data_IF_896997359090
#
_entry.id   IF_896997359090
#
_cell.length_a   1.000
_cell.length_b   1.000
_cell.length_c   1.000
_cell.angle_alpha   90.00
_cell.angle_beta   90.00
_cell.angle_gamma   90.00
#
_symmetry.space_group_name_H-M   'P 1'
#
loop_
_entity.id
_entity.type
_entity.pdbx_description
1 polymer ?
#
# COMPACT_ATOMS: atom_id res chain seq x y z
N UNK A 1 -6.11 -5.70 -13.90
CA UNK A 1 -6.01 -6.65 -13.33
C UNK A 1 -6.64 -6.73 -12.18
N UNK A 2 -7.68 -7.15 -12.37
CA UNK A 2 -8.55 -7.52 -10.70
C UNK A 2 -7.87 -8.82 -10.39
N UNK A 3 -7.17 -8.24 -8.72
CA UNK A 3 -6.62 -9.43 -8.25
C UNK A 3 -7.40 -9.67 -7.02
N UNK A 4 -8.34 -10.60 -7.43
CA UNK A 4 -9.15 -11.99 -5.92
C UNK A 4 -8.62 -12.27 -5.33
N UNK A 5 -8.21 -12.02 -3.94
CA UNK A 5 -8.25 -12.87 -3.30
C UNK A 5 -8.97 -13.60 -1.67
N UNK A 6 -9.81 -13.80 -2.15
CA UNK A 6 -10.70 -14.11 -1.55
C UNK A 6 -10.73 -15.34 -0.76
N UNK A 7 -11.53 -15.86 0.43
CA UNK A 7 -13.13 -15.06 0.29
C UNK A 7 -12.63 -13.78 0.78
N UNK A 8 -13.92 -12.90 0.33
CA UNK A 8 -14.37 -11.70 0.99
C UNK A 8 -15.00 -12.30 2.39
N UNK A 9 -14.20 -11.23 3.22
CA UNK A 9 -14.51 -10.83 4.68
C UNK A 9 -16.03 -9.72 4.56
N UNK A 10 -16.95 -10.83 5.60
CA UNK A 10 -18.05 -9.92 5.94
C UNK A 10 -17.66 -8.95 6.63
N UNK A 11 -16.80 -8.57 7.28
CA UNK A 11 -16.31 -7.57 8.26
C UNK A 11 -15.99 -6.15 7.73
N UNK A 12 -16.04 -6.06 6.48
CA UNK A 12 -15.32 -4.73 5.69
C UNK A 12 -16.30 -4.84 4.69
N UNK A 13 -15.87 -3.47 4.02
CA UNK A 13 -17.00 -2.77 2.84
C UNK A 13 -15.91 -1.42 2.38
N UNK A 14 -15.93 -1.68 0.79
CA UNK A 14 -15.54 -0.50 0.96
C UNK A 14 -15.85 0.74 0.96
N UNK A 15 -15.04 1.77 0.81
CA UNK A 15 -15.37 3.35 0.84
C UNK A 15 -15.18 4.13 -0.64
N UNK A 16 -16.90 4.71 -0.55
CA UNK A 16 -17.01 5.06 -2.12
C UNK A 16 -16.36 6.48 -1.87
N UNK A 17 -14.51 6.29 -2.25
CA UNK A 17 -14.24 7.83 -2.44
C UNK A 17 -13.57 7.80 -3.56
N UNK A 18 -13.76 9.18 -4.19
CA UNK A 18 -13.16 9.41 -5.48
C UNK A 18 -12.06 9.56 -5.43
N UNK A 19 -10.86 9.37 -6.38
CA UNK A 19 -9.63 9.84 -6.55
C UNK A 19 -9.52 11.00 -7.22
N UNK A 20 -8.63 11.96 -6.62
CA UNK A 20 -8.72 13.12 -7.55
C UNK A 20 -7.52 12.73 -8.70
N UNK A 21 -7.43 11.68 -9.12
CA UNK A 21 -6.71 11.06 -10.29
C UNK A 21 -6.98 10.22 -10.92
N UNK A 22 -7.02 9.68 -12.17
CA UNK A 22 -7.71 8.69 -13.10
C UNK A 22 -6.69 8.09 -13.15
N UNK A 23 -6.27 6.52 -13.47
CA UNK A 23 -4.68 5.76 -13.12
C UNK A 23 -4.32 5.92 -14.55
N UNK A 24 -4.86 6.53 -16.02
CA UNK A 24 -4.23 6.65 -17.17
C UNK A 24 -3.63 7.98 -16.91
N UNK A 25 -3.73 8.95 -16.20
CA UNK A 25 -3.42 10.35 -16.12
C UNK A 25 -2.68 10.11 -15.00
N UNK A 26 -2.26 9.11 -14.05
CA UNK A 26 -1.19 9.05 -13.24
C UNK A 26 0.24 8.32 -14.17
N UNK A 27 -0.71 7.44 -15.32
CA UNK A 27 0.87 7.17 -16.03
C UNK A 27 1.47 8.09 -16.33
N UNK A 28 0.77 9.24 -16.85
CA UNK A 28 1.30 10.60 -17.62
C UNK A 28 1.98 11.62 -16.88
N UNK A 29 1.45 11.45 -15.54
CA UNK A 29 2.11 12.58 -14.71
C UNK A 29 3.26 12.92 -14.27
N UNK A 30 4.31 13.59 -14.75
CA UNK A 30 5.05 14.31 -14.79
C UNK A 30 6.25 14.37 -13.16
N UNK A 31 5.32 14.55 -12.37
CA UNK A 31 5.84 14.12 -10.85
C UNK A 31 6.20 13.23 -10.42
N UNK A 32 6.12 12.13 -11.30
CA UNK A 32 6.29 10.67 -11.01
C UNK A 32 7.30 10.86 -11.49
N UNK A 33 8.10 9.24 -10.61
CA UNK A 33 9.26 8.81 -11.43
C UNK A 33 8.68 8.15 -12.55
N UNK A 34 9.58 8.05 -13.88
CA UNK A 34 9.32 7.18 -15.44
C UNK A 34 9.43 6.07 -14.54
N UNK A 35 9.77 5.34 -13.67
CA UNK A 35 9.53 4.09 -13.30
C UNK A 35 8.15 3.66 -12.60
N UNK A 36 7.77 4.61 -11.52
CA UNK A 36 6.35 4.75 -10.83
C UNK A 36 5.10 4.66 -12.23
N UNK A 37 5.54 5.41 -13.01
CA UNK A 37 4.34 5.68 -14.37
C UNK A 37 4.12 4.93 -15.12
N UNK A 38 5.51 3.88 -15.49
CA UNK A 38 5.75 2.61 -16.08
C UNK A 38 5.02 1.41 -15.70
N UNK A 39 5.31 1.25 -14.47
CA UNK A 39 4.91 0.32 -13.48
C UNK A 39 2.93 0.78 -12.99
N UNK A 40 2.42 1.80 -13.01
CA UNK A 40 1.34 1.97 -13.36
C UNK A 40 0.18 1.21 -13.20
N UNK A 41 0.59 1.06 -14.63
CA UNK A 41 -0.35 0.11 -15.86
C UNK A 41 -0.64 -1.44 -15.53
N UNK A 42 0.34 -1.43 -14.03
CA UNK A 42 -0.45 -3.09 -13.12
C UNK A 42 -0.96 -2.58 -12.00
N UNK A 43 -1.44 -1.55 -11.52
CA UNK A 43 -1.97 -1.00 -10.61
C UNK A 43 -3.37 -1.87 -10.19
N UNK A 44 -3.75 -1.88 -9.27
CA UNK A 44 -5.37 -2.53 -9.02
C UNK A 44 -5.97 -2.00 -9.62
N UNK A 45 -7.34 -2.12 -10.36
CA UNK A 45 -8.42 -1.33 -10.70
C UNK A 45 -9.38 -2.28 -11.10
N UNK A 46 -10.65 -1.19 -10.78
CA UNK A 46 -11.80 -1.84 -10.37
C UNK A 46 -12.22 -2.60 -9.06
N UNK A 47 -13.10 -3.77 -9.08
CA UNK A 47 -13.21 -4.28 -7.71
C UNK A 47 -11.97 -5.27 -7.26
N UNK A 48 -11.27 -5.35 -6.61
CA UNK A 48 -10.18 -6.06 -6.09
C UNK A 48 -10.18 -6.56 -4.61
N UNK A 49 -9.42 -7.80 -4.27
CA UNK A 49 -9.44 -7.92 -2.47
C UNK A 49 -8.32 -8.16 -2.36
N UNK A 50 -7.95 -7.85 -1.26
CA UNK A 50 -6.72 -7.92 -1.02
C UNK A 50 -6.89 -8.74 0.51
N UNK A 51 -5.97 -10.27 0.84
CA UNK A 51 -6.15 -10.61 2.37
C UNK A 51 -7.82 -10.84 2.54
N UNK A 52 -8.56 -10.93 1.75
CA UNK A 52 -10.09 -11.07 1.84
C UNK A 52 -10.64 -9.59 2.37
N UNK A 53 -10.14 -8.68 2.13
CA UNK A 53 -10.46 -6.88 2.15
C UNK A 53 -10.64 -6.31 1.03
N UNK A 54 -12.04 -6.49 0.59
CA UNK A 54 -12.57 -5.35 -0.77
C UNK A 54 -12.42 -4.29 -0.89
N UNK A 55 -11.85 -3.92 -1.71
CA UNK A 55 -11.82 -2.41 -2.40
C UNK A 55 -12.31 -2.10 -3.76
N UNK A 56 -12.64 -0.83 -3.96
CA UNK A 56 -12.88 -0.41 -5.05
C UNK A 56 -12.07 0.45 -5.62
N UNK A 57 -11.77 0.67 -6.56
CA UNK A 57 -10.50 1.19 -7.35
C UNK A 57 -10.90 2.11 -8.71
N UNK A 58 -11.52 3.03 -8.63
CA UNK A 58 -11.88 3.74 -9.72
C UNK A 58 -10.56 4.89 -9.99
N UNK A 59 -10.01 5.17 -9.50
CA UNK A 59 -8.92 6.26 -9.37
C UNK A 59 -7.50 6.15 -8.53
N UNK A 60 -6.90 7.35 -8.01
CA UNK A 60 -6.38 6.92 -7.17
C UNK A 60 -6.60 8.79 -6.54
N UNK A 61 -5.83 8.25 -4.97
CA UNK A 61 -5.65 9.82 -4.46
C UNK A 61 -4.05 10.23 -4.71
N UNK A 62 -3.63 11.25 -5.68
CA UNK A 62 -2.42 11.28 -5.61
C UNK A 62 -2.27 12.37 -5.05
N UNK A 63 -1.27 12.32 -3.43
CA UNK A 63 -0.99 13.54 -2.44
C UNK A 63 0.38 13.64 -2.97
N UNK A 64 0.97 15.09 -3.01
CA UNK A 64 2.12 15.38 -3.35
C UNK A 64 2.02 16.85 -2.37
N UNK A 65 2.37 18.18 -2.57
CA UNK A 65 2.31 19.12 -2.16
C UNK A 65 0.86 20.08 -1.57
N UNK A 66 -0.15 19.30 -1.81
CA UNK A 66 -1.48 19.82 -1.81
C UNK A 66 -2.18 19.05 -0.78
N UNK A 67 -2.64 19.25 0.25
CA UNK A 67 -4.34 18.53 1.15
C UNK A 67 -5.24 17.98 0.09
N UNK A 68 -6.16 16.87 0.10
CA UNK A 68 -7.08 16.08 -0.59
C UNK A 68 -7.46 16.06 0.34
N UNK A 69 -9.54 16.54 0.43
CA UNK A 69 -10.41 16.49 1.12
C UNK A 69 -11.35 15.47 0.15
N UNK A 70 -11.34 14.25 0.72
CA UNK A 70 -12.39 13.01 0.07
C UNK A 70 -13.82 12.90 1.19
N UNK A 71 -14.83 13.56 0.41
CA UNK A 71 -15.74 12.97 1.03
C UNK A 71 -16.37 11.62 0.91
N UNK A 72 -16.52 11.21 2.36
CA UNK A 72 -16.75 9.56 2.20
C UNK A 72 -18.65 9.38 3.10
N UNK A 73 -19.08 10.65 2.89
CA UNK A 73 -20.24 10.60 3.70
C UNK A 73 -20.26 10.37 5.62
N UNK A 74 -21.66 9.71 5.49
CA UNK A 74 -21.79 9.39 7.08
C UNK A 74 -21.44 7.72 7.41
N UNK A 75 -20.28 7.48 7.81
CA UNK A 75 -19.58 6.01 8.02
C UNK A 75 -19.43 6.01 9.73
N UNK A 76 -20.29 5.13 9.93
CA UNK A 76 -19.38 4.56 11.81
C UNK A 76 -18.23 3.00 11.03
N UNK A 77 -16.99 3.22 11.66
CA UNK A 77 -16.37 2.21 11.20
C UNK A 77 -15.19 2.34 12.46
N UNK A 78 -14.78 1.01 13.02
CA UNK A 78 -14.17 0.81 14.03
C UNK A 78 -12.79 0.83 13.89
N UNK A 79 -12.89 0.69 12.28
CA UNK A 79 -11.45 0.52 11.46
C UNK A 79 -11.09 0.64 10.38
N UNK A 80 -10.25 1.59 9.65
CA UNK A 80 -9.81 1.96 8.25
C UNK A 80 -8.54 1.07 7.89
N UNK A 81 -9.05 0.69 6.47
CA UNK A 81 -8.08 0.02 5.76
C UNK A 81 -7.62 0.71 4.72
N UNK A 82 -6.33 1.69 4.17
CA UNK A 82 -5.93 1.98 3.48
C UNK A 82 -4.59 1.08 1.91
N UNK A 83 -5.41 1.24 1.23
CA UNK A 83 -4.45 0.33 0.19
C UNK A 83 -3.63 1.42 -0.93
N UNK A 84 -2.52 1.25 -0.19
CA UNK A 84 -1.66 2.71 -0.79
C UNK A 84 -0.23 2.26 -1.07
N UNK A 85 0.65 3.27 -1.65
CA UNK A 85 1.90 3.38 -1.98
C UNK A 85 3.12 4.13 -2.48
N UNK A 86 3.95 4.67 -2.48
CA UNK A 86 4.90 5.55 -2.46
C UNK A 86 5.71 5.10 -3.58
N UNK A 87 6.28 6.59 -4.41
CA UNK A 87 7.01 6.63 -5.55
C UNK A 87 8.56 6.64 -4.46
N UNK A 88 9.76 5.80 -5.46
CA UNK A 88 10.94 5.19 -4.79
C UNK A 88 11.44 7.01 -4.13
N UNK A 89 11.78 7.18 -3.04
CA UNK A 89 12.88 8.45 -2.48
C UNK A 89 13.61 8.68 -3.36
N UNK A 90 13.88 10.22 -3.96
CA UNK A 90 15.63 10.47 -4.23
C UNK A 90 16.41 9.83 -3.28
N UNK A 91 17.70 9.20 -3.68
CA UNK A 91 18.80 9.01 -3.31
C UNK A 91 19.79 9.71 -3.18
N UNK A 92 20.26 10.30 -2.13
CA UNK A 92 21.02 10.77 -1.89
C UNK A 92 22.60 10.31 -2.11
N UNK A 93 23.31 11.06 -3.03
CA UNK A 93 25.04 10.62 -3.15
C UNK A 93 25.52 11.60 -1.90
N UNK A 94 26.59 10.88 -1.27
CA UNK A 94 27.85 11.45 -0.69
C UNK A 94 28.66 12.14 -1.51
N UNK A 95 29.71 13.23 -0.69
CA UNK A 95 30.49 14.13 -1.22
C UNK A 95 31.38 12.98 -2.30
N UNK A 96 31.12 11.67 -2.26
CA UNK A 96 32.45 11.14 -3.41
C UNK A 96 31.51 10.35 -4.31
N UNK A 97 30.35 10.64 -4.15
CA UNK A 97 28.88 10.05 -5.60
C UNK A 97 28.64 8.95 -5.08
N UNK A 98 28.77 8.10 -3.97
CA UNK A 98 28.18 7.00 -3.70
C UNK A 98 27.11 7.00 -2.92
N UNK A 99 25.94 6.29 -3.10
CA UNK A 99 24.70 5.76 -1.91
C UNK A 99 25.28 5.03 -1.31
N UNK A 100 24.82 5.72 -0.04
CA UNK A 100 24.92 4.67 1.55
C UNK A 100 23.95 3.30 1.65
N UNK A 101 24.35 2.37 1.72
CA UNK A 101 23.78 1.03 1.33
C UNK A 101 23.07 1.32 2.59
N UNK A 102 24.02 1.39 3.78
CA UNK A 102 24.09 1.26 5.06
C UNK A 102 22.72 2.17 6.13
N UNK A 103 22.39 2.86 5.34
CA UNK A 103 21.43 3.69 5.83
C UNK A 103 19.81 3.44 5.07
N UNK A 104 19.39 2.66 3.92
CA UNK A 104 18.36 2.33 3.70
C UNK A 104 18.25 2.94 2.86
N UNK A 105 18.32 2.43 0.93
CA UNK A 105 17.41 3.52 0.41
C UNK A 105 15.78 3.83 0.75
N UNK A 106 15.26 2.95 1.79
CA UNK A 106 13.74 3.40 2.23
C UNK A 106 13.87 4.59 3.74
N UNK A 107 14.79 5.49 3.56
CA UNK A 107 14.15 6.15 4.69
C UNK A 107 13.45 6.28 5.51
N UNK A 108 13.83 5.03 6.52
CA UNK A 108 13.21 4.49 7.25
C UNK A 108 12.54 5.19 8.58
N UNK A 109 11.07 5.83 8.71
CA UNK A 109 10.69 6.60 9.94
C UNK A 109 10.62 7.75 9.30
N UNK A 110 10.62 8.69 8.04
CA UNK A 110 10.36 9.53 7.43
C UNK A 110 8.56 9.69 7.12
N UNK A 111 8.48 11.28 7.51
CA UNK A 111 6.76 10.89 7.56
C UNK A 111 6.71 11.55 6.17
N UNK A 112 5.75 10.78 5.37
CA UNK A 112 5.47 11.06 4.15
C UNK A 112 4.02 11.49 3.71
N UNK A 113 2.97 11.90 4.43
CA UNK A 113 1.66 11.94 4.87
C UNK A 113 1.03 12.18 5.88
N UNK A 114 0.41 13.21 6.04
CA UNK A 114 -1.00 12.91 7.41
C UNK A 114 -2.44 12.51 6.78
N UNK A 115 -3.22 11.56 7.24
CA UNK A 115 -4.02 11.17 7.16
C UNK A 115 -4.91 11.44 8.29
N UNK A 116 -6.11 12.60 7.92
CA UNK A 116 -7.19 13.01 8.68
C UNK A 116 -8.24 12.51 8.87
N UNK A 117 -9.11 12.41 10.05
CA UNK A 117 -10.07 12.02 9.61
C UNK A 117 -11.28 13.05 10.24
N UNK A 118 -11.96 13.22 9.72
CA UNK A 118 -12.98 15.00 10.18
C UNK A 118 -14.76 14.06 10.64
N UNK A 119 -14.71 14.50 12.06
CA UNK A 119 -15.79 13.63 12.34
C UNK A 119 -16.80 15.04 12.05
N UNK A 120 -18.24 14.48 12.34
CA UNK A 120 -19.08 15.13 12.00
C UNK A 120 -19.38 16.14 13.24
N UNK A 121 -19.13 15.64 14.34
CA UNK A 121 -18.94 17.12 15.55
C UNK A 121 -18.05 18.02 15.39
N UNK A 122 -16.83 17.80 14.16
CA UNK A 122 -16.10 18.95 13.64
C UNK A 122 -14.72 18.39 15.01
N UNK A 123 -14.51 17.49 15.43
CA UNK A 123 -13.11 16.89 15.76
C UNK A 123 -12.56 16.36 14.57
N UNK A 124 -11.17 16.03 15.29
CA UNK A 124 -10.80 15.10 14.29
C UNK A 124 -9.73 14.16 14.76
N UNK A 125 -9.31 13.22 14.12
CA UNK A 125 -8.73 11.84 14.26
C UNK A 125 -6.99 12.05 13.30
N UNK A 126 -5.65 12.23 13.78
CA UNK A 126 -4.80 12.00 12.73
C UNK A 126 -3.84 10.65 12.93
N UNK A 127 -3.31 10.45 11.83
CA UNK A 127 -2.68 9.27 11.83
C UNK A 127 -1.39 9.72 10.64
N UNK A 128 0.18 10.07 10.89
CA UNK A 128 1.32 10.13 10.63
C UNK A 128 1.45 9.12 9.67
N UNK A 129 1.62 8.99 7.94
CA UNK A 129 1.77 7.81 7.54
C UNK A 129 3.41 8.09 7.56
N UNK A 130 4.12 7.27 7.74
CA UNK A 130 5.74 6.74 7.52
C UNK A 130 6.45 5.60 7.00
N UNK A 131 7.72 6.05 6.48
CA UNK A 131 7.71 5.42 5.29
C UNK A 131 8.53 4.20 6.14
N UNK A 132 8.29 2.56 5.45
CA UNK A 132 8.75 1.79 5.66
C UNK A 132 8.09 1.18 7.11
N UNK A 133 7.13 1.54 7.89
CA UNK A 133 6.31 1.66 9.01
C UNK A 133 4.90 1.30 8.51
N UNK A 134 3.68 2.62 8.09
CA UNK A 134 2.55 2.17 7.36
C UNK A 134 2.34 2.28 5.54
N UNK A 135 3.75 2.75 4.62
CA UNK A 135 3.83 2.89 3.98
C UNK A 135 5.15 2.40 3.42
N UNK A 136 5.14 1.77 1.96
CA UNK A 136 5.97 1.33 1.25
C UNK A 136 6.22 1.53 -0.13
N UNK A 137 7.07 1.82 -0.75
CA UNK A 137 7.64 1.69 -2.29
C UNK A 137 6.92 1.00 -3.21
N UNK A 138 6.08 1.54 -4.47
CA UNK A 138 5.60 0.70 -5.69
C UNK A 138 6.30 -0.91 -5.86
N UNK A 139 7.53 -0.34 -5.68
CA UNK A 139 8.29 -1.80 -5.97
C UNK A 139 9.19 -2.32 -4.74
N UNK A 140 8.36 -3.48 -4.87
CA UNK A 140 9.41 -4.51 -3.40
C UNK A 140 10.79 -4.36 -3.62
N UNK A 141 12.32 -3.85 -3.07
CA UNK A 141 13.30 -4.49 -3.19
C UNK A 141 13.64 -5.46 -2.05
N UNK A 142 14.31 -5.95 -2.23
CA UNK A 142 15.40 -6.72 -0.94
C UNK A 142 15.22 -6.13 0.21
N UNK A 143 14.47 -6.65 1.02
CA UNK A 143 14.98 -6.09 2.57
C UNK A 143 13.73 -4.90 2.69
N UNK A 144 13.22 -4.49 1.44
CA UNK A 144 11.77 -3.58 1.90
C UNK A 144 10.48 -4.50 2.27
N UNK A 145 10.44 -3.77 3.99
CA UNK A 145 9.40 -4.44 4.55
C UNK A 145 9.07 -3.55 4.98
N UNK A 146 7.50 -3.13 5.52
CA UNK A 146 6.56 -2.33 6.31
C UNK A 146 6.67 -3.10 8.18
N UNK A 147 6.61 -2.30 8.71
CA UNK A 147 6.72 -2.66 10.45
C UNK A 147 4.99 -3.02 10.88
N UNK A 148 3.82 -1.83 10.05
CA UNK A 148 2.11 -1.85 10.56
C UNK A 148 2.15 -1.89 9.04
N UNK A 149 2.28 -2.50 8.15
CA UNK A 149 1.39 -2.71 6.88
C UNK A 149 2.19 -3.99 5.77
N UNK A 150 1.31 -4.58 5.31
CA UNK A 150 1.76 -5.65 4.54
C UNK A 150 1.39 -5.99 3.28
N UNK A 151 2.21 -6.43 2.16
CA UNK A 151 2.12 -5.76 0.42
C UNK A 151 0.60 -6.45 0.36
N UNK A 152 -0.27 -5.99 -0.55
CA UNK A 152 -1.45 -6.09 -0.77
C UNK A 152 -2.05 -7.54 -1.33
N UNK A 153 -0.73 -8.00 -2.03
CA UNK A 153 -0.49 -9.06 -2.66
C UNK A 153 0.22 -10.04 -2.04
N UNK A 154 -0.39 -11.38 -1.91
CA UNK A 154 0.19 -12.42 -1.44
C UNK A 154 1.71 -13.06 -2.15
N UNK A 155 2.61 -13.08 -1.08
CA UNK A 155 4.37 -13.43 -1.06
C UNK A 155 4.17 -15.12 -1.84
N UNK A 156 5.00 -14.94 -2.99
CA UNK A 156 4.80 -16.08 -3.71
C UNK A 156 5.79 -16.98 -2.98
N UNK A 157 5.49 -18.69 -3.08
CA UNK A 157 5.70 -19.89 -2.60
C UNK A 157 7.28 -20.41 -3.00
N UNK A 158 8.50 -20.42 -2.33
CA UNK A 158 9.93 -20.70 -2.88
C UNK A 158 9.78 -22.07 -3.61
N UNK A 159 8.47 -22.63 -3.66
CA UNK A 159 8.65 -23.66 -4.35
C UNK A 159 6.85 -23.94 -5.08
N UNK A 160 6.60 -23.08 -5.68
CA UNK A 160 5.23 -23.16 -5.99
C UNK A 160 5.25 -24.92 -7.30
N UNK A 161 4.03 -25.57 -6.87
CA UNK A 161 3.83 -26.66 -7.29
C UNK A 161 4.79 -27.74 -7.56
N UNK A 162 5.31 -28.23 -6.05
CA UNK A 162 5.64 -29.04 -5.60
C UNK A 162 4.82 -29.59 -5.13
N UNK A 163 4.53 -30.92 -4.91
CA UNK A 163 3.74 -31.96 -4.37
C UNK A 163 4.40 -31.64 -2.69
N UNK A 164 3.76 -31.57 -1.72
CA UNK A 164 4.21 -31.26 -0.43
C UNK A 164 4.24 -32.67 0.23
N UNK A 165 5.58 -33.13 0.34
CA UNK A 165 5.26 -34.50 1.00
C UNK A 165 5.03 -34.48 2.09
N UNK A 166 3.70 -35.70 3.13
CA UNK A 166 3.35 -35.15 4.70
C UNK A 166 4.56 -34.12 5.40
N UNK A 167 5.70 -35.38 5.56
CA UNK A 167 6.66 -34.79 6.19
C UNK A 167 7.45 -33.58 6.20
N UNK A 168 7.03 -32.52 4.97
CA UNK A 168 7.57 -31.32 4.96
C UNK A 168 6.54 -30.24 4.94
N UNK A 169 5.11 -31.20 5.69
CA UNK A 169 4.19 -29.64 5.88
C UNK A 169 4.58 -28.57 6.80
N UNK A 170 4.39 -27.57 6.49
CA UNK A 170 4.52 -26.43 7.41
C UNK A 170 6.69 -25.84 6.88
N UNK A 171 7.34 -26.55 6.74
CA UNK A 171 8.36 -26.13 6.43
C UNK A 171 8.12 -25.58 4.71
N UNK A 172 7.51 -26.14 3.71
CA UNK A 172 7.32 -25.91 2.25
C UNK A 172 6.63 -24.48 2.03
N UNK A 173 5.12 -24.34 3.11
CA UNK A 173 4.57 -23.32 3.41
C UNK A 173 4.71 -22.13 3.97
N UNK A 174 5.65 -21.84 5.17
CA UNK A 174 6.10 -20.77 5.65
C UNK A 174 7.90 -20.11 4.66
N UNK A 175 8.52 -20.76 3.34
CA UNK A 175 9.36 -20.03 2.90
C UNK A 175 8.57 -19.64 1.58
N UNK A 176 9.08 -18.30 1.57
CA UNK A 176 8.61 -17.32 0.25
C UNK A 176 9.78 -16.89 -0.45
N UNK A 177 9.27 -16.61 -1.37
CA UNK A 177 10.69 -15.88 -2.43
C UNK A 177 11.42 -14.57 -1.72
N UNK A 178 12.35 -14.22 -1.35
CA UNK A 178 13.19 -13.46 -1.07
C UNK A 178 12.93 -12.23 -1.77
N UNK A 179 12.98 -12.11 -3.07
CA UNK A 179 12.91 -11.45 -4.02
C UNK A 179 11.20 -11.26 -4.71
N UNK A 180 10.60 -9.88 -4.38
CA UNK A 180 9.23 -9.95 -4.86
C UNK A 180 9.38 -9.47 -6.64
N UNK A 181 8.82 -9.98 -7.31
CA UNK A 181 8.96 -9.92 -8.57
C UNK A 181 7.34 -9.07 -9.38
N UNK A 182 6.53 -8.65 -8.32
CA UNK A 182 5.27 -8.06 -8.60
C UNK A 182 5.67 -6.97 -9.07
N UNK A 183 4.96 -6.60 -10.38
CA UNK A 183 5.71 -4.97 -10.73
C UNK A 183 5.00 -3.98 -10.23
N UNK A 184 4.06 -4.22 -9.47
CA UNK A 184 3.31 -2.88 -8.59
C UNK A 184 3.33 -3.89 -6.97
N UNK A 185 3.29 -3.12 -5.89
CA UNK A 185 3.28 -3.08 -5.35
C UNK A 185 2.40 -2.14 -4.91
N UNK A 186 1.34 -2.61 -3.50
CA UNK A 186 0.35 -1.39 -2.58
C UNK A 186 0.46 -2.04 -1.65
N UNK A 187 0.13 -1.30 -0.11
CA UNK A 187 0.60 -1.85 1.38
C UNK A 187 -0.53 -1.55 1.67
N UNK A 188 -1.15 -2.28 2.88
CA UNK A 188 -2.38 -2.39 3.57
C UNK A 188 -2.03 -1.97 4.98
N UNK A 189 -2.40 -0.95 4.92
CA UNK A 189 -2.08 -0.42 6.38
C UNK A 189 -3.81 -0.43 7.16
N UNK A 190 -3.63 -0.59 8.46
CA UNK A 190 -5.06 -0.90 8.97
C UNK A 190 -4.74 -0.08 10.05
N UNK A 191 -6.19 1.27 10.19
CA UNK A 191 -5.85 2.33 11.53
C UNK A 191 -7.26 2.07 12.16
N UNK A 192 -7.23 2.06 13.75
CA UNK A 192 -8.21 2.27 14.34
C UNK A 192 -8.71 3.37 15.14
N UNK A 193 -10.30 3.32 14.02
CA UNK A 193 -10.16 4.78 14.41
C UNK A 193 -10.83 4.94 15.96
N UNK A 194 -10.45 5.97 16.50
CA UNK A 194 -10.37 6.51 18.08
C UNK A 194 -11.50 6.49 18.62
N UNK A 195 -12.15 7.21 17.91
CA UNK A 195 -13.59 7.19 17.42
C UNK A 195 -14.74 6.55 17.49
N UNK A 196 -15.13 5.07 17.29
CA UNK A 196 -15.70 4.10 16.57
C UNK A 196 -17.06 4.84 16.76
N UNK A 197 -17.62 5.23 17.46
CA UNK A 197 -19.13 5.75 17.78
C UNK A 197 -19.35 7.40 16.90
N UNK A 198 -18.59 8.02 16.63
CA UNK A 198 -18.72 8.69 15.61
C UNK A 198 -19.05 8.74 13.79
#
# INVERSE_FOLDING_TARGET
MTTIDGPISPCFSPLPVQGNISLDDLREDARLSEGMRSAAAQAPQGSCVAWGIPFEVEGAVLLIDEPVTLPVGPVQAGWLVFMHTTDLPEMEKNAHGFYSPMHGQGKLNEPVADYVIHYEDGDEARLTIRRRYQIGTYTRIWGENCFEAVAAHKPTPLRGGQEQMHQYWGYSQTRVETRDSAPWTCWLCSWQNPHPEK
#
